data_IF_205795163460
#
_entry.id   IF_205795163460
#
_cell.length_a   1.000
_cell.length_b   1.000
_cell.length_c   1.000
_cell.angle_alpha   90.00
_cell.angle_beta   90.00
_cell.angle_gamma   90.00
#
_symmetry.space_group_name_H-M   'P 1'
#
loop_
_entity.id
_entity.type
_entity.pdbx_description
1 polymer ?
#
# COMPACT_ATOMS: atom_id res chain seq x y z
N UNK A 1 36.64 1.00 -36.69
CA UNK A 1 36.83 0.53 -35.35
C UNK A 1 35.94 1.00 -34.13
N UNK A 2 34.90 -0.30 -34.04
CA UNK A 2 33.41 0.13 -33.12
C UNK A 2 34.17 -0.23 -31.82
N UNK A 3 33.64 0.68 -30.96
CA UNK A 3 33.90 0.78 -29.74
C UNK A 3 32.34 -0.38 -29.05
N UNK A 4 32.80 -1.60 -28.70
CA UNK A 4 31.53 -1.97 -28.18
C UNK A 4 31.67 -1.22 -26.46
N UNK A 5 30.85 -0.50 -25.91
CA UNK A 5 30.87 -0.61 -24.73
C UNK A 5 29.42 -1.35 -24.19
N UNK A 6 30.08 -2.81 -23.73
CA UNK A 6 29.47 -3.82 -22.98
C UNK A 6 28.97 -2.74 -21.79
N UNK A 7 27.69 -2.45 -21.63
CA UNK A 7 27.38 -2.05 -20.30
C UNK A 7 26.96 -3.00 -19.30
N UNK A 8 27.32 -3.26 -18.00
CA UNK A 8 27.60 -4.17 -17.02
C UNK A 8 26.28 -4.80 -17.00
N UNK A 9 25.78 -5.87 -17.22
CA UNK A 9 24.25 -6.47 -16.77
C UNK A 9 23.68 -6.25 -15.48
N UNK A 10 24.62 -6.15 -14.69
CA UNK A 10 24.18 -5.70 -13.05
C UNK A 10 23.58 -4.64 -12.83
N UNK A 11 23.48 -3.80 -13.35
CA UNK A 11 23.21 -2.44 -13.52
C UNK A 11 21.67 -2.34 -14.36
N UNK A 12 21.60 -3.25 -15.23
CA UNK A 12 20.87 -3.43 -16.25
C UNK A 12 19.54 -3.81 -15.34
N UNK A 13 19.79 -5.07 -14.64
CA UNK A 13 19.01 -5.64 -13.53
C UNK A 13 18.07 -5.35 -12.40
N UNK A 14 19.09 -4.08 -12.07
CA UNK A 14 18.63 -3.22 -11.05
C UNK A 14 18.01 -1.75 -11.30
N UNK A 15 18.21 -1.20 -12.49
CA UNK A 15 17.08 -0.72 -13.69
C UNK A 15 15.58 -0.88 -14.22
N UNK A 16 15.76 -2.13 -14.89
CA UNK A 16 14.78 -3.25 -14.64
C UNK A 16 13.56 -3.39 -13.37
N UNK A 17 14.34 -3.57 -12.34
CA UNK A 17 13.38 -3.68 -10.99
C UNK A 17 13.12 -2.44 -10.71
N UNK A 18 13.59 -1.23 -10.99
CA UNK A 18 13.38 0.09 -10.52
C UNK A 18 12.23 0.97 -11.38
N UNK A 19 11.51 0.72 -12.62
CA UNK A 19 10.46 0.69 -12.40
C UNK A 19 8.74 -0.13 -11.95
N UNK A 20 9.16 0.39 -11.08
CA UNK A 20 7.81 -0.46 -10.32
C UNK A 20 6.21 -0.43 -10.91
N UNK A 21 6.05 -1.28 -11.95
CA UNK A 21 4.91 -1.32 -12.95
C UNK A 21 3.39 -1.70 -12.04
N UNK A 22 3.76 -1.45 -10.71
CA UNK A 22 2.40 -0.94 -10.14
C UNK A 22 2.24 0.40 -9.50
N UNK A 23 2.94 1.28 -9.31
CA UNK A 23 2.80 2.66 -8.94
C UNK A 23 2.33 3.48 -9.99
N UNK A 24 1.29 3.94 -10.14
CA UNK A 24 0.30 5.10 -10.88
C UNK A 24 0.21 6.73 -10.61
N UNK A 25 0.58 7.31 -11.35
CA UNK A 25 0.48 8.85 -11.66
C UNK A 25 1.82 9.48 -10.80
N UNK A 26 2.01 10.69 -11.34
CA UNK A 26 3.35 11.56 -11.23
C UNK A 26 3.28 11.94 -10.00
N UNK A 27 4.20 11.63 -8.99
CA UNK A 27 4.74 12.44 -7.60
C UNK A 27 4.25 13.96 -7.68
N UNK A 28 3.36 14.70 -6.96
CA UNK A 28 3.59 15.87 -6.31
C UNK A 28 4.69 16.51 -5.86
N UNK A 29 5.54 16.78 -6.21
CA UNK A 29 6.69 17.28 -5.87
C UNK A 29 6.98 19.05 -5.95
N UNK A 30 7.54 19.57 -4.75
CA UNK A 30 8.15 20.48 -4.98
C UNK A 30 9.50 21.08 -5.40
N UNK A 31 9.66 21.25 -6.80
CA UNK A 31 11.38 21.37 -6.80
C UNK A 31 11.93 21.91 -6.04
N UNK A 32 12.58 21.70 -5.71
CA UNK A 32 13.55 21.95 -4.67
C UNK A 32 13.07 23.04 -3.66
N UNK A 33 13.72 22.54 -2.16
CA UNK A 33 14.04 23.27 -0.94
C UNK A 33 14.20 22.69 0.72
N UNK A 34 15.81 21.93 0.59
CA UNK A 34 16.03 21.08 1.90
C UNK A 34 15.60 22.14 3.05
N UNK A 35 15.12 21.38 4.20
CA UNK A 35 15.78 21.97 5.59
C UNK A 35 14.02 22.15 6.73
N UNK A 36 14.03 21.80 7.60
CA UNK A 36 13.14 22.24 8.87
C UNK A 36 12.88 23.58 8.98
N UNK A 37 12.28 24.66 8.11
CA UNK A 37 11.84 25.70 7.98
C UNK A 37 10.27 25.87 7.97
N UNK A 38 9.86 26.57 8.28
CA UNK A 38 8.03 26.99 8.38
C UNK A 38 7.71 26.92 7.34
N UNK A 39 8.73 27.20 6.15
CA UNK A 39 8.22 27.20 4.96
C UNK A 39 8.24 25.92 4.68
N UNK A 40 8.93 25.08 4.98
CA UNK A 40 8.91 23.41 3.85
C UNK A 40 7.66 22.82 4.68
N UNK A 41 7.54 23.11 5.86
CA UNK A 41 5.82 22.75 6.53
C UNK A 41 5.15 23.43 5.79
N UNK A 42 5.03 24.11 5.27
CA UNK A 42 3.93 24.57 4.58
C UNK A 42 4.01 24.34 2.99
N UNK A 43 5.04 24.35 2.87
CA UNK A 43 4.73 23.57 1.09
C UNK A 43 4.49 21.99 1.60
N UNK A 44 4.50 21.55 2.92
CA UNK A 44 4.08 19.84 2.60
C UNK A 44 2.86 19.90 2.78
N UNK A 45 2.34 21.38 3.68
CA UNK A 45 0.47 20.86 3.54
C UNK A 45 -0.19 20.98 1.99
N UNK A 46 0.70 22.00 1.43
CA UNK A 46 0.07 22.26 0.20
C UNK A 46 -0.07 20.69 -0.66
N UNK A 47 1.03 19.88 -0.81
CA UNK A 47 1.37 19.07 -1.59
C UNK A 47 -0.14 18.00 -0.71
N UNK A 48 -0.06 17.85 0.34
CA UNK A 48 -0.91 17.13 1.20
C UNK A 48 -2.56 18.09 0.56
N UNK A 49 -2.84 18.76 0.32
CA UNK A 49 -3.92 19.35 -0.49
C UNK A 49 -4.08 19.36 -1.32
N UNK A 50 -2.86 19.24 -2.42
CA UNK A 50 -3.12 18.75 -4.31
C UNK A 50 -3.57 17.85 -3.90
N UNK A 51 -3.02 16.97 -3.17
CA UNK A 51 -3.06 15.07 -3.35
C UNK A 51 -4.35 14.53 -3.32
N UNK A 52 -4.92 15.26 -1.86
CA UNK A 52 -6.42 14.96 -1.95
C UNK A 52 -7.64 15.48 -2.93
N UNK A 53 -7.32 16.88 -3.91
CA UNK A 53 -8.17 17.30 -4.39
C UNK A 53 -7.49 16.65 -5.65
N UNK A 54 -6.44 16.06 -5.91
CA UNK A 54 -6.15 15.47 -7.40
C UNK A 54 -6.58 13.67 -6.86
N UNK A 55 -6.95 13.15 -5.71
CA UNK A 55 -6.64 11.33 -6.05
C UNK A 55 -7.10 11.10 -7.01
N UNK A 56 -8.44 11.13 -7.39
CA UNK A 56 -9.20 10.77 -8.53
C UNK A 56 -8.99 11.39 -9.93
N UNK A 57 -8.07 12.56 -10.00
CA UNK A 57 -7.99 13.78 -11.14
C UNK A 57 -7.00 12.34 -12.17
N UNK A 58 -7.25 12.22 -13.76
CA UNK A 58 -6.91 11.72 -14.57
C UNK A 58 -7.15 10.12 -14.61
N UNK A 59 -6.60 9.39 -14.80
CA UNK A 59 -6.41 7.83 -14.91
C UNK A 59 -5.46 6.81 -14.04
N UNK A 60 -4.80 7.98 -13.01
CA UNK A 60 -4.38 6.62 -12.53
C UNK A 60 -5.07 5.42 -11.37
N UNK A 61 -6.23 6.07 -11.43
CA UNK A 61 -6.85 5.33 -10.06
C UNK A 61 -7.21 4.25 -10.60
N UNK A 62 -7.44 4.15 -11.87
CA UNK A 62 -8.29 3.14 -12.90
C UNK A 62 -7.24 2.56 -13.74
N UNK A 63 -5.85 2.66 -13.77
CA UNK A 63 -5.32 2.55 -14.14
C UNK A 63 -4.32 1.27 -12.75
N UNK A 64 -4.63 1.83 -11.38
CA UNK A 64 -3.62 1.27 -10.27
C UNK A 64 -4.99 -0.28 -10.21
N UNK A 65 -6.41 0.34 -10.74
CA UNK A 65 -7.34 -0.72 -10.83
C UNK A 65 -7.53 -1.65 -11.66
N UNK A 66 -6.83 -1.23 -12.31
CA UNK A 66 -6.82 -2.19 -13.96
C UNK A 66 -5.73 -3.21 -13.75
N UNK A 67 -4.62 -2.58 -13.22
CA UNK A 67 -3.55 -3.74 -12.42
C UNK A 67 -3.63 -3.94 -12.25
N UNK A 68 -4.19 -4.69 -10.83
CA UNK A 68 -4.71 -5.49 -9.83
C UNK A 68 -5.31 -6.52 -10.18
N UNK A 69 -6.45 -5.96 -11.11
CA UNK A 69 -7.61 -6.90 -11.97
C UNK A 69 -6.90 -7.85 -12.94
N UNK A 70 -5.99 -7.36 -13.43
CA UNK A 70 -4.99 -8.17 -14.53
C UNK A 70 -3.92 -9.15 -14.01
N UNK A 71 -3.60 -8.84 -12.60
CA UNK A 71 -2.89 -9.47 -11.45
C UNK A 71 -3.78 -10.82 -11.74
N UNK A 72 -5.25 -10.60 -10.72
CA UNK A 72 -5.94 -11.44 -10.37
C UNK A 72 -6.69 -12.34 -11.57
N UNK A 73 -6.69 -11.77 -12.55
CA UNK A 73 -7.21 -12.60 -14.08
C UNK A 73 -5.86 -13.69 -14.50
N UNK A 74 -4.52 -13.24 -14.39
CA UNK A 74 -3.34 -14.41 -14.27
C UNK A 74 -3.45 -15.50 -13.65
N UNK A 75 -3.23 -14.74 -12.25
CA UNK A 75 -3.58 -16.15 -10.90
C UNK A 75 -4.39 -16.71 -11.11
N UNK A 76 -5.70 -16.15 -11.52
CA UNK A 76 -6.88 -17.35 -11.41
C UNK A 76 -7.99 -17.20 -10.18
N UNK A 77 -8.06 -18.74 -10.26
CA UNK A 77 -9.28 -18.98 -9.36
C UNK A 77 -8.61 -19.05 -7.81
N UNK A 78 -9.42 -18.59 -7.10
CA UNK A 78 -9.40 -18.84 -5.53
C UNK A 78 -9.27 -17.77 -4.33
N UNK A 79 -9.50 -17.49 -3.01
CA UNK A 79 -9.08 -16.14 -2.33
C UNK A 79 -7.91 -15.21 -2.53
N UNK A 80 -8.24 -14.04 -2.69
CA UNK A 80 -7.49 -13.01 -2.99
C UNK A 80 -7.36 -11.83 -2.60
N UNK A 81 -6.99 -11.03 -2.48
CA UNK A 81 -6.93 -9.24 -1.70
C UNK A 81 -6.35 -8.67 -3.00
N UNK A 82 -6.97 -8.18 -3.41
CA UNK A 82 -6.59 -6.36 -4.34
C UNK A 82 -6.63 -5.68 -3.86
N UNK A 83 -5.09 -5.23 -3.76
CA UNK A 83 -4.48 -3.79 -2.42
C UNK A 83 -4.07 -2.74 -2.86
N UNK A 84 -5.44 -1.31 -3.05
CA UNK A 84 -4.56 -0.58 -3.67
C UNK A 84 -4.35 0.72 -2.60
N UNK A 85 -3.36 1.62 -2.55
CA UNK A 85 -2.64 2.12 -1.03
C UNK A 85 -2.64 4.07 -2.12
N UNK A 86 -3.10 4.89 -1.32
CA UNK A 86 -2.72 6.16 -1.39
C UNK A 86 -1.91 6.87 -1.15
N UNK A 87 -1.25 7.27 -1.53
CA UNK A 87 -0.39 8.50 -0.42
C UNK A 87 -0.93 9.94 -0.57
N UNK A 88 -1.02 10.80 0.41
CA UNK A 88 -1.45 12.05 0.47
C UNK A 88 -0.99 12.50 1.42
N UNK A 89 0.27 11.98 2.30
CA UNK A 89 1.12 12.28 3.32
C UNK A 89 1.77 13.37 3.22
N UNK A 90 2.07 13.88 2.30
CA UNK A 90 2.72 15.36 1.32
C UNK A 90 4.38 14.79 0.98
N UNK A 91 4.89 13.45 1.71
CA UNK A 91 6.16 13.23 1.54
C UNK A 91 6.06 11.60 0.73
N UNK A 92 6.99 10.80 0.30
CA UNK A 92 7.52 9.42 -0.09
C UNK A 92 6.64 8.59 0.90
N UNK A 93 6.19 7.61 0.30
CA UNK A 93 6.24 6.48 1.33
C UNK A 93 7.14 5.09 1.40
N UNK A 94 8.11 4.93 1.96
CA UNK A 94 8.66 3.30 1.56
C UNK A 94 8.06 2.33 2.34
N UNK A 95 8.59 1.27 1.74
CA UNK A 95 8.23 -0.20 2.43
C UNK A 95 9.25 -0.21 3.35
N UNK A 96 8.44 -0.45 4.57
CA UNK A 96 9.34 -0.79 5.71
C UNK A 96 9.47 -2.33 6.22
N UNK A 97 8.31 -2.92 6.56
CA UNK A 97 7.84 -4.24 7.24
C UNK A 97 6.63 -5.07 6.50
N UNK A 98 6.81 -6.17 6.66
CA UNK A 98 5.54 -7.15 5.88
C UNK A 98 5.70 -8.34 7.00
N UNK A 99 4.06 -9.15 6.67
CA UNK A 99 3.87 -10.07 7.59
C UNK A 99 2.32 -10.93 6.60
N UNK A 100 2.80 -12.46 6.44
CA UNK A 100 1.96 -13.18 5.90
C UNK A 100 1.43 -14.08 6.85
N UNK A 101 0.52 -13.96 7.74
CA UNK A 101 0.04 -15.18 8.44
C UNK A 101 -0.73 -16.15 7.52
N UNK A 102 -1.16 -15.45 6.45
CA UNK A 102 -2.24 -16.69 5.41
C UNK A 102 -1.94 -16.20 4.01
N UNK A 103 -1.41 -17.36 3.46
CA UNK A 103 -1.10 -16.82 2.07
C UNK A 103 -0.16 -16.46 1.67
N UNK A 104 0.48 -15.22 0.64
CA UNK A 104 1.51 -14.98 0.61
C UNK A 104 1.42 -14.00 -0.65
N UNK A 105 1.83 -12.90 -1.16
CA UNK A 105 2.28 -11.58 -2.02
C UNK A 105 2.64 -13.00 -3.44
N UNK A 106 1.53 -12.13 -4.57
CA UNK A 106 1.91 -12.96 -5.79
C UNK A 106 3.27 -12.06 -6.59
N UNK A 107 4.17 -12.90 -6.65
CA UNK A 107 5.49 -12.57 -7.17
C UNK A 107 5.14 -11.95 -8.99
N UNK A 108 4.56 -11.51 -9.25
CA UNK A 108 4.25 -10.98 -10.60
C UNK A 108 3.29 -9.02 -9.73
N UNK A 109 3.31 -9.36 -8.50
CA UNK A 109 2.41 -8.12 -8.06
C UNK A 109 3.27 -7.71 -6.89
N UNK A 110 4.24 -7.21 -6.59
CA UNK A 110 5.33 -7.20 -5.06
C UNK A 110 4.50 -5.85 -4.08
N UNK A 111 4.95 -5.62 -3.34
CA UNK A 111 4.42 -4.44 -2.43
C UNK A 111 5.34 -3.29 -3.13
N UNK A 112 5.02 -2.11 -3.49
CA UNK A 112 5.57 -1.23 -4.01
C UNK A 112 6.57 -0.77 -3.25
N UNK A 113 8.05 -0.88 -3.23
CA UNK A 113 9.11 -0.44 -2.48
C UNK A 113 8.79 1.51 -2.09
N UNK A 114 8.14 1.83 -3.05
CA UNK A 114 8.14 3.70 -2.64
C UNK A 114 6.84 3.87 -3.69
N UNK A 115 6.32 4.80 -2.76
CA UNK A 115 5.43 5.50 -3.09
C UNK A 115 4.99 6.57 -3.04
N UNK A 116 5.29 7.53 -3.96
CA UNK A 116 5.09 9.16 -4.05
C UNK A 116 3.86 9.70 -3.79
N UNK A 117 4.25 11.28 -2.99
CA UNK A 117 3.07 11.73 -2.35
C UNK A 117 1.89 12.04 -3.58
N UNK A 118 0.63 11.68 -3.76
CA UNK A 118 0.18 12.08 -5.13
C UNK A 118 -0.22 10.69 -5.87
N UNK A 119 0.53 10.00 -4.98
CA UNK A 119 0.44 8.28 -6.04
C UNK A 119 -0.50 7.08 -6.00
N UNK A 120 -0.65 6.23 -6.57
CA UNK A 120 -1.61 4.80 -5.88
C UNK A 120 -0.32 3.91 -5.95
N UNK A 121 0.12 3.18 -5.41
CA UNK A 121 0.42 1.65 -5.10
C UNK A 121 -0.60 0.33 -5.07
N UNK A 122 -0.02 -0.05 -6.08
CA UNK A 122 -0.92 -1.56 -6.56
C UNK A 122 -0.21 -2.62 -5.87
N UNK A 123 -1.17 -4.08 -5.63
CA UNK A 123 -0.59 -5.16 -5.72
C UNK A 123 -1.30 -5.91 -4.83
N UNK A 124 -1.46 -7.73 -5.48
CA UNK A 124 -2.06 -8.96 -5.00
C UNK A 124 -1.46 -9.77 -4.13
N UNK A 125 -1.90 -10.15 -3.14
CA UNK A 125 -2.23 -10.87 -2.15
C UNK A 125 -2.91 -12.22 -2.26
N UNK A 126 -2.37 -13.13 -2.33
CA UNK A 126 -3.21 -14.55 -2.63
C UNK A 126 -3.25 -15.32 -1.93
N UNK A 127 -4.33 -16.50 -1.66
CA UNK A 127 -4.14 -17.66 -0.67
C UNK A 127 -2.72 -18.56 -1.24
N UNK A 128 -2.15 -19.64 -0.36
CA UNK A 128 -1.22 -20.58 -0.52
C UNK A 128 -1.85 -21.63 -1.34
N UNK A 129 -1.32 -22.38 -2.61
CA UNK A 129 -1.90 -23.01 -3.65
C UNK A 129 -2.09 -24.51 -2.79
N UNK A 130 -3.51 -25.14 -3.33
CA UNK A 130 -4.12 -26.72 -2.35
C UNK A 130 -4.22 -26.14 -1.15
N UNK A 131 -4.20 -25.42 -0.30
CA UNK A 131 -4.80 -25.08 1.14
C UNK A 131 -5.81 -24.45 0.88
N UNK A 132 -7.06 -24.77 1.83
CA UNK A 132 -7.92 -24.01 1.94
C UNK A 132 -8.36 -23.04 2.88
N UNK A 133 -6.75 -21.97 2.81
CA UNK A 133 -5.95 -20.95 3.59
C UNK A 133 -7.47 -19.40 2.51
N UNK A 134 -6.61 -18.23 3.74
CA UNK A 134 -7.55 -17.45 2.91
C UNK A 134 -6.44 -16.36 2.92
N UNK A 135 -6.37 -15.33 2.41
CA UNK A 135 -5.48 -14.01 2.52
C UNK A 135 -5.73 -12.74 3.05
N UNK A 136 -4.31 -13.10 4.38
CA UNK A 136 -4.18 -12.57 5.72
C UNK A 136 -2.76 -12.07 5.97
N UNK A 137 -2.34 -10.84 6.09
CA UNK A 137 -1.22 -10.11 5.91
C UNK A 137 -1.77 -8.82 6.00
N UNK A 138 -0.09 -8.10 6.25
CA UNK A 138 0.09 -6.92 6.46
C UNK A 138 1.27 -6.25 6.10
N UNK A 139 1.06 -4.77 5.75
CA UNK A 139 2.26 -4.45 5.29
C UNK A 139 2.41 -2.82 6.06
N UNK A 140 3.73 -2.63 6.21
CA UNK A 140 4.08 -1.46 6.95
C UNK A 140 4.73 -0.60 6.08
N UNK A 141 4.33 0.96 5.51
CA UNK A 141 5.04 2.03 5.05
C UNK A 141 5.61 2.82 6.40
N UNK A 142 6.91 3.52 6.18
CA UNK A 142 7.54 4.34 6.50
C UNK A 142 7.14 5.59 5.83
N UNK A 143 6.89 6.40 6.45
CA UNK A 143 6.44 8.11 6.37
C UNK A 143 6.77 8.97 7.00
N UNK A 144 6.33 10.33 6.86
CA UNK A 144 6.88 11.64 7.95
C UNK A 144 5.35 12.08 8.40
N UNK A 145 5.09 12.55 9.71
CA UNK A 145 4.23 12.99 10.30
C UNK A 145 3.54 14.96 10.02
N UNK A 146 3.08 15.00 10.69
CA UNK A 146 2.59 16.80 10.28
C UNK A 146 3.79 17.81 10.49
N UNK A 147 4.74 17.21 11.79
CA UNK A 147 5.85 18.36 11.86
C UNK A 147 7.22 17.53 11.60
N UNK A 148 6.95 16.62 10.65
CA UNK A 148 8.13 15.83 9.83
C UNK A 148 8.90 14.57 10.47
N UNK A 149 8.92 13.81 11.50
CA UNK A 149 8.85 12.85 12.39
C UNK A 149 8.75 11.82 11.59
N UNK A 150 9.49 10.69 11.78
CA UNK A 150 9.23 9.68 10.94
C UNK A 150 8.21 8.66 11.74
N UNK A 151 7.08 8.19 10.84
CA UNK A 151 6.04 7.39 11.54
C UNK A 151 5.73 5.98 10.28
N UNK A 152 5.51 4.80 11.28
CA UNK A 152 5.54 3.66 9.93
C UNK A 152 3.71 3.21 10.04
N UNK A 153 3.36 3.39 9.21
CA UNK A 153 1.14 3.07 9.54
C UNK A 153 1.37 1.40 8.38
N UNK A 154 0.47 1.14 9.27
CA UNK A 154 0.39 -0.52 9.17
C UNK A 154 -1.33 -0.62 8.72
N UNK A 155 -1.15 -1.64 7.80
CA UNK A 155 -2.24 -2.19 6.61
C UNK A 155 -2.38 -2.94 6.80
N UNK A 156 -3.48 -3.85 7.41
CA UNK A 156 -3.83 -4.98 7.31
C UNK A 156 -5.18 -5.33 6.56
N UNK A 157 -5.28 -6.54 6.22
CA UNK A 157 -6.28 -7.43 5.85
C UNK A 157 -6.24 -9.00 6.27
N UNK A 158 -7.65 -8.94 6.12
CA UNK A 158 -7.99 -10.82 6.13
C UNK A 158 -9.13 -10.82 5.15
N UNK A 159 -8.80 -11.99 4.38
CA UNK A 159 -10.01 -12.33 3.34
C UNK A 159 -10.33 -14.07 3.77
N UNK A 160 -11.38 -14.60 4.77
CA UNK A 160 -11.10 -16.05 5.03
C UNK A 160 -11.25 -16.60 4.09
N UNK A 161 -11.24 -17.86 4.07
CA UNK A 161 -11.57 -19.26 3.00
C UNK A 161 -12.85 -19.24 3.13
N UNK A 162 -13.45 -19.42 4.41
CA UNK A 162 -14.61 -19.73 5.13
C UNK A 162 -15.15 -18.82 5.37
N UNK A 163 -16.21 -18.09 3.91
CA UNK A 163 -17.14 -17.08 3.64
C UNK A 163 -18.56 -17.56 4.99
N UNK A 164 -18.65 -18.66 5.15
CA UNK A 164 -20.01 -19.22 5.74
C UNK A 164 -19.82 -18.64 7.05
N UNK A 165 -18.38 -18.53 8.10
CA UNK A 165 -18.49 -18.34 9.59
C UNK A 165 -17.63 -16.94 9.69
N UNK A 166 -16.94 -16.28 8.55
CA UNK A 166 -15.95 -15.13 8.96
C UNK A 166 -16.02 -14.27 7.61
N UNK A 167 -16.19 -12.98 7.85
CA UNK A 167 -16.18 -11.94 6.97
C UNK A 167 -15.10 -11.31 6.68
N UNK A 168 -14.72 -10.65 5.83
CA UNK A 168 -13.74 -10.02 5.91
C UNK A 168 -13.61 -8.91 6.52
N UNK A 169 -11.88 -8.38 6.87
CA UNK A 169 -11.50 -7.33 7.87
C UNK A 169 -10.12 -6.51 7.04
N UNK A 170 -10.37 -5.38 7.52
CA UNK A 170 -9.81 -4.28 7.00
C UNK A 170 -9.25 -3.63 8.53
N UNK A 171 -7.82 -3.45 8.59
CA UNK A 171 -7.60 -3.23 9.98
C UNK A 171 -5.93 -1.99 9.52
N UNK A 172 -6.39 -0.61 9.98
CA UNK A 172 -4.74 0.13 10.07
C UNK A 172 -4.51 0.67 11.75
N UNK A 173 -2.97 0.67 11.69
CA UNK A 173 -2.87 1.72 12.58
C UNK A 173 -1.40 2.19 12.03
N UNK A 174 -1.33 3.85 13.14
CA UNK A 174 -0.18 4.16 12.68
C UNK A 174 0.70 4.20 14.08
N UNK A 175 1.93 4.85 14.24
CA UNK A 175 3.00 4.41 15.22
C UNK A 175 4.21 5.21 14.80
N UNK A 176 5.10 5.09 16.20
CA UNK A 176 6.05 5.46 15.94
C UNK A 176 7.30 5.00 15.31
N UNK A 177 8.28 5.52 13.69
CA UNK A 177 8.90 4.71 13.63
C UNK A 177 9.64 3.63 14.53
N UNK A 178 10.08 2.59 13.29
CA UNK A 178 10.32 1.43 14.73
C UNK A 178 9.18 0.81 15.37
N UNK A 179 8.47 1.33 15.99
CA UNK A 179 7.27 0.00 16.41
C UNK A 179 7.48 -1.16 15.70
N UNK A 180 7.24 -1.73 14.86
CA UNK A 180 6.78 -2.60 14.15
C UNK A 180 8.52 -3.62 13.69
N UNK A 181 9.51 -3.03 14.39
CA UNK A 181 10.76 -3.71 14.20
C UNK A 181 11.01 -5.02 14.66
N UNK A 182 10.05 -5.00 16.24
CA UNK A 182 9.86 -6.00 17.13
C UNK A 182 9.00 -6.46 17.90
N UNK A 183 7.54 -6.29 17.47
CA UNK A 183 6.55 -6.14 17.81
C UNK A 183 6.10 -7.96 17.71
N UNK A 184 5.23 -8.23 18.63
CA UNK A 184 4.11 -9.20 18.45
C UNK A 184 3.37 -9.13 17.65
N UNK A 185 3.25 -9.83 16.31
CA UNK A 185 2.35 -9.81 15.16
C UNK A 185 1.06 -10.38 15.62
N UNK A 186 1.25 -11.75 16.22
CA UNK A 186 -0.19 -12.44 17.11
C UNK A 186 -1.33 -11.18 17.74
N UNK A 187 -0.41 -9.46 18.20
CA UNK A 187 -1.09 -8.76 18.54
C UNK A 187 -2.12 -8.03 17.65
N UNK A 188 -0.80 -8.00 16.22
CA UNK A 188 -1.94 -7.18 15.31
C UNK A 188 -3.05 -8.01 14.76
N UNK A 189 -2.50 -9.45 14.84
CA UNK A 189 -3.97 -10.44 14.33
C UNK A 189 -5.06 -10.19 15.01
N UNK A 190 -4.83 -10.42 16.36
CA UNK A 190 -6.00 -10.40 17.23
C UNK A 190 -6.71 -9.07 16.99
N UNK A 191 -5.81 -7.72 16.76
CA UNK A 191 -6.85 -6.30 16.67
C UNK A 191 -7.63 -6.50 15.00
N UNK A 192 -6.27 -6.67 14.22
CA UNK A 192 -7.24 -7.06 12.93
C UNK A 192 -8.51 -7.98 12.60
N UNK A 193 -8.36 -9.28 12.94
CA UNK A 193 -9.75 -10.32 13.26
C UNK A 193 -10.83 -9.68 13.74
N UNK A 194 -10.80 -8.55 15.22
CA UNK A 194 -11.95 -8.19 15.40
C UNK A 194 -11.97 -6.69 15.52
N UNK A 195 -11.27 -6.04 13.76
CA UNK A 195 -11.83 -5.07 12.89
C UNK A 195 -12.75 -4.83 12.14
N UNK A 196 -13.44 -4.35 12.09
CA UNK A 196 -15.05 -4.44 11.14
C UNK A 196 -14.52 -4.13 9.18
N UNK A 197 -15.13 -3.88 8.45
CA UNK A 197 -15.00 -3.56 7.17
C UNK A 197 -14.70 -2.72 6.62
N UNK A 198 -14.70 -1.67 7.64
CA UNK A 198 -13.78 -0.38 7.39
C UNK A 198 -13.49 -0.26 8.64
N UNK A 199 -12.01 0.59 8.76
CA UNK A 199 -11.13 1.16 9.09
C UNK A 199 -10.23 2.63 9.46
N UNK A 200 -10.36 3.15 10.81
CA UNK A 200 -9.93 4.39 10.35
C UNK A 200 -8.52 4.54 11.68
N UNK A 201 -7.55 5.11 11.24
CA UNK A 201 -6.58 5.22 12.74
C UNK A 201 -6.51 6.65 12.40
N UNK A 202 -6.17 7.22 13.73
CA UNK A 202 -5.12 8.70 13.14
C UNK A 202 -4.29 8.99 14.77
N UNK A 203 -3.26 9.63 13.97
CA UNK A 203 -1.95 9.57 15.10
C UNK A 203 -1.08 10.82 14.90
N UNK A 204 -0.58 11.73 15.17
CA UNK A 204 0.06 12.56 15.11
C UNK A 204 -0.07 13.27 13.64
N UNK A 205 -1.40 14.12 13.27
CA UNK A 205 -1.49 14.52 11.84
C UNK A 205 -1.42 13.51 10.88
N UNK A 206 -1.08 12.08 11.19
CA UNK A 206 -2.04 11.36 10.20
C UNK A 206 -3.21 10.59 10.37
N UNK A 207 -3.68 9.91 9.33
CA UNK A 207 -4.82 9.76 9.04
C UNK A 207 -4.38 8.25 8.08
N UNK A 208 -4.62 7.23 8.62
CA UNK A 208 -5.10 5.70 8.01
C UNK A 208 -6.24 5.12 7.72
N UNK A 209 -7.29 5.41 6.65
CA UNK A 209 -8.52 4.73 5.90
C UNK A 209 -8.20 3.51 5.41
N UNK A 210 -9.09 2.60 6.03
CA UNK A 210 -8.56 1.53 4.79
C UNK A 210 -10.68 0.95 4.46
N UNK A 211 -11.04 0.69 3.62
CA UNK A 211 -12.55 0.96 2.97
C UNK A 211 -12.44 -0.35 1.79
N UNK A 212 -13.27 -1.31 2.53
CA UNK A 212 -13.80 -2.22 1.73
C UNK A 212 -14.66 -1.73 0.43
N UNK A 213 -14.68 -2.15 -1.04
CA UNK A 213 -15.90 -2.41 -2.14
C UNK A 213 -16.04 -3.49 -2.24
N UNK A 214 -17.75 -3.73 -2.07
CA UNK A 214 -17.61 -4.56 -2.80
C UNK A 214 -17.81 -4.81 -4.10
N UNK A 215 -17.87 -6.31 -4.98
CA UNK A 215 -18.14 -6.67 -6.02
C UNK A 215 -18.95 -8.43 -6.17
N UNK A 216 -19.92 -8.33 -6.26
CA UNK A 216 -20.25 -10.07 -5.65
C UNK A 216 -19.86 -10.73 -7.08
N UNK A 217 -18.86 -12.30 -6.34
CA UNK A 217 -19.48 -13.23 -7.24
C UNK A 217 -18.53 -14.57 -6.10
N UNK A 218 -19.62 -14.99 -5.95
CA UNK A 218 -19.54 -16.22 -4.76
C UNK A 218 -18.49 -17.70 -5.15
N UNK A 219 -17.89 -17.13 -6.33
CA UNK A 219 -16.51 -18.19 -6.98
C UNK A 219 -15.55 -17.09 -6.69
N UNK A 220 -15.00 -16.35 -6.53
CA UNK A 220 -14.66 -15.23 -6.79
C UNK A 220 -14.10 -14.17 -5.63
N UNK A 221 -14.11 -14.43 -4.44
CA UNK A 221 -13.79 -13.31 -3.33
C UNK A 221 -12.58 -12.30 -3.66
N UNK A 222 -13.27 -11.31 -4.13
CA UNK A 222 -12.32 -9.96 -4.46
C UNK A 222 -12.67 -9.18 -3.66
N UNK A 223 -11.84 -9.04 -2.51
CA UNK A 223 -12.02 -7.70 -1.68
C UNK A 223 -10.99 -6.97 -2.56
N UNK A 224 -11.25 -6.10 -3.00
CA UNK A 224 -10.76 -4.53 -2.60
C UNK A 224 -10.54 -3.54 -1.35
N UNK A 225 -9.20 -3.39 -1.01
CA UNK A 225 -9.05 -2.44 -0.17
C UNK A 225 -8.50 -1.08 -0.69
N UNK A 226 -9.39 0.12 -0.38
CA UNK A 226 -8.53 1.14 -0.57
C UNK A 226 -8.07 1.62 0.75
N UNK A 227 -6.57 2.08 0.47
CA UNK A 227 -5.81 2.30 1.95
C UNK A 227 -5.22 4.13 1.43
N UNK A 228 -5.51 4.54 2.34
CA UNK A 228 -5.82 6.28 2.44
C UNK A 228 -4.49 6.56 3.51
N UNK A 229 -3.46 7.19 3.06
CA UNK A 229 -2.55 7.86 4.25
C UNK A 229 -2.56 8.94 4.10
N UNK A 230 -3.31 9.74 4.90
CA UNK A 230 -3.36 11.12 4.81
C UNK A 230 -3.17 12.04 6.06
N UNK A 231 -2.58 13.61 5.66
CA UNK A 231 -2.45 14.01 6.94
C UNK A 231 -4.16 14.63 6.85
N UNK A 232 -4.22 15.06 8.84
CA UNK A 232 -5.30 15.49 8.97
C UNK A 232 -4.72 17.44 8.57
N UNK A 233 -6.34 17.29 7.91
CA UNK A 233 -6.22 19.29 7.23
C UNK A 233 -6.84 20.41 8.64
#
# INVERSE_FOLDING_TARGET
MANNVLGDPINTEFETLGNANNVFGDPITDETLEGDTEYAKKLRKLRVAMALDTQMKGNKYESALKYVREMKERWGTGVSTLCLVYNATGEPLTLHSTHDWWGHIYDQSPYPMRIGNGQWGAYLHVKRSATPDGSNAAVVYRGKNDVGDDTDSLLFWDNPWNKASYSNQAYAEINQAGYYDNIDWGVIASKGSNAGPQYRAAWKGCVNRCDRKWHHCQIRSHTYFRIEITRKT
#
